data_IF_767020330119
#
_entry.id   IF_767020330119
#
_cell.length_a   1.000
_cell.length_b   1.000
_cell.length_c   1.000
_cell.angle_alpha   90.00
_cell.angle_beta   90.00
_cell.angle_gamma   90.00
#
_symmetry.space_group_name_H-M   'P 1'
#
loop_
_entity.id
_entity.type
_entity.pdbx_description
1 polymer ?
#
# COMPACT_ATOMS: atom_id res chain seq x y z
N UNK A 1 -1.95 -22.60 -7.56
CA UNK A 1 -2.67 -21.67 -7.08
C UNK A 1 -2.98 -21.06 -8.30
N UNK A 2 -4.14 -20.69 -8.55
CA UNK A 2 -4.79 -20.02 -9.74
C UNK A 2 -4.86 -18.30 -9.69
N UNK A 3 -3.53 -17.84 -10.26
CA UNK A 3 -3.75 -16.10 -10.32
C UNK A 3 -4.37 -15.86 -11.40
N UNK A 4 -5.28 -14.89 -10.34
CA UNK A 4 -6.65 -14.13 -11.24
C UNK A 4 -6.45 -12.59 -11.63
N UNK A 5 -6.39 -12.60 -12.76
CA UNK A 5 -6.14 -10.82 -13.69
C UNK A 5 -6.96 -9.79 -12.80
N UNK A 6 -7.59 -9.33 -11.83
CA UNK A 6 -8.45 -8.51 -11.19
C UNK A 6 -9.47 -7.38 -11.95
N UNK A 7 -7.87 -7.14 -12.86
CA UNK A 7 -7.76 -6.05 -13.82
C UNK A 7 -8.74 -6.30 -15.55
N UNK A 8 -8.84 -7.27 -15.43
CA UNK A 8 -9.43 -7.64 -16.45
C UNK A 8 -10.89 -7.48 -16.50
N UNK A 9 -12.09 -6.71 -17.02
CA UNK A 9 -13.32 -7.09 -16.31
C UNK A 9 -14.00 -8.12 -16.60
N UNK A 10 -13.67 -9.17 -17.92
CA UNK A 10 -14.26 -10.38 -17.95
C UNK A 10 -14.23 -11.13 -16.89
N UNK A 11 -12.75 -11.73 -16.80
CA UNK A 11 -12.18 -12.37 -15.50
C UNK A 11 -13.12 -11.67 -14.20
N UNK A 12 -12.95 -10.49 -13.79
CA UNK A 12 -13.76 -9.68 -12.24
C UNK A 12 -15.51 -9.97 -12.05
N UNK A 13 -15.72 -10.36 -13.27
CA UNK A 13 -17.16 -10.26 -13.73
C UNK A 13 -17.44 -11.64 -13.80
N UNK A 14 -16.85 -12.69 -13.80
CA UNK A 14 -16.92 -14.13 -13.92
C UNK A 14 -16.81 -14.08 -11.99
N UNK A 15 -15.75 -13.62 -11.25
CA UNK A 15 -15.67 -14.06 -10.32
C UNK A 15 -16.74 -13.21 -9.21
N UNK A 16 -17.23 -12.08 -9.62
CA UNK A 16 -18.40 -11.62 -9.48
C UNK A 16 -19.49 -12.74 -9.14
N UNK A 17 -19.78 -13.25 -10.65
CA UNK A 17 -21.03 -13.98 -10.82
C UNK A 17 -20.69 -15.59 -9.47
N UNK A 18 -19.25 -16.20 -9.56
CA UNK A 18 -19.11 -17.20 -8.66
C UNK A 18 -19.51 -16.74 -7.25
N UNK A 19 -19.15 -15.55 -6.78
CA UNK A 19 -18.78 -15.06 -5.26
C UNK A 19 -20.59 -15.17 -4.57
N UNK A 20 -21.62 -14.19 -5.72
CA UNK A 20 -22.88 -14.23 -5.22
C UNK A 20 -23.33 -15.97 -5.71
N UNK A 21 -22.60 -16.96 -6.48
CA UNK A 21 -23.00 -18.07 -6.65
C UNK A 21 -22.99 -18.71 -5.00
N UNK A 22 -22.04 -18.65 -4.20
CA UNK A 22 -21.64 -19.43 -3.25
C UNK A 22 -20.02 -20.14 -3.56
N UNK A 23 -19.80 -19.96 -4.96
CA UNK A 23 -19.08 -21.21 -5.29
C UNK A 23 -17.41 -20.55 -5.90
N UNK A 24 -17.01 -19.60 -5.16
CA UNK A 24 -15.64 -18.97 -5.44
C UNK A 24 -15.28 -19.16 -3.90
N UNK A 25 -13.62 -19.96 -4.28
CA UNK A 25 -12.73 -20.03 -3.16
C UNK A 25 -11.95 -18.46 -2.87
N UNK A 26 -12.16 -17.85 -2.32
CA UNK A 26 -11.61 -15.98 -2.17
C UNK A 26 -10.46 -15.90 -0.90
N UNK A 27 -10.04 -17.27 -0.65
CA UNK A 27 -9.46 -17.07 0.97
C UNK A 27 -7.85 -16.81 0.79
N UNK A 28 -7.32 -17.12 -0.39
CA UNK A 28 -5.99 -16.62 -1.11
C UNK A 28 -5.87 -15.66 -1.79
N UNK A 29 -7.51 -14.51 -1.39
CA UNK A 29 -7.21 -13.06 -2.26
C UNK A 29 -6.66 -12.51 -1.76
N UNK A 30 -5.81 -11.30 -2.29
CA UNK A 30 -5.26 -9.95 -1.60
C UNK A 30 -6.41 -9.68 -0.51
N UNK A 31 -5.84 -8.79 0.64
CA UNK A 31 -7.11 -8.12 1.29
C UNK A 31 -7.95 -7.34 0.71
N UNK A 32 -8.06 -6.14 -0.37
CA UNK A 32 -9.15 -5.81 -1.13
C UNK A 32 -9.76 -6.59 -1.76
N UNK A 33 -9.50 -7.43 -3.07
CA UNK A 33 -10.03 -8.44 -3.49
C UNK A 33 -11.14 -9.38 -2.35
N UNK A 34 -10.46 -10.08 -1.26
CA UNK A 34 -10.95 -10.79 0.05
C UNK A 34 -12.30 -10.31 0.31
N UNK A 35 -12.16 -8.51 0.84
CA UNK A 35 -12.80 -7.89 1.52
C UNK A 35 -14.30 -7.95 0.28
N UNK A 36 -13.85 -7.77 -0.71
CA UNK A 36 -15.03 -7.25 -1.69
C UNK A 36 -16.09 -8.94 -1.85
N UNK A 37 -14.96 -9.47 -2.50
CA UNK A 37 -15.79 -10.89 -2.65
C UNK A 37 -16.55 -11.58 -2.27
N UNK A 38 -15.83 -11.49 -0.49
CA UNK A 38 -16.62 -12.41 0.47
C UNK A 38 -18.17 -11.89 1.11
N UNK A 39 -17.93 -10.35 0.69
CA UNK A 39 -19.30 -9.29 1.13
C UNK A 39 -20.04 -9.90 -0.34
N UNK A 40 -19.63 -9.86 -1.47
CA UNK A 40 -21.01 -10.04 -2.20
C UNK A 40 -21.11 -11.94 -2.06
N UNK A 41 -20.16 -12.55 -1.73
CA UNK A 41 -20.34 -13.97 -1.48
C UNK A 41 -21.65 -13.77 -0.13
N UNK A 42 -22.31 -12.77 0.59
CA UNK A 42 -22.93 -12.66 1.99
C UNK A 42 -24.13 -12.32 1.08
N UNK A 43 -23.86 -11.45 0.34
CA UNK A 43 -25.42 -10.41 -0.78
C UNK A 43 -25.90 -11.82 -1.23
N UNK A 44 -25.32 -12.77 -2.00
CA UNK A 44 -25.60 -13.91 -2.52
C UNK A 44 -26.63 -14.95 -1.84
N UNK A 45 -25.89 -15.10 -0.50
CA UNK A 45 -26.40 -15.75 1.20
C UNK A 45 -27.96 -15.43 0.78
N UNK A 46 -27.58 -13.91 1.24
CA UNK A 46 -28.98 -13.34 1.89
C UNK A 46 -30.16 -13.53 0.72
N UNK A 47 -29.59 -13.09 -0.46
CA UNK A 47 -30.62 -13.88 -1.93
C UNK A 47 -31.34 -14.80 -1.68
N UNK A 48 -30.43 -16.11 -1.52
CA UNK A 48 -31.34 -17.26 -1.35
C UNK A 48 -32.02 -17.67 -0.11
N UNK A 49 -31.56 -17.21 0.71
CA UNK A 49 -31.57 -17.65 2.09
C UNK A 49 -32.71 -16.64 3.57
N UNK A 50 -32.16 -15.63 2.49
CA UNK A 50 -33.37 -14.13 3.82
C UNK A 50 -33.97 -13.46 3.12
N UNK A 51 -34.98 -13.90 1.82
CA UNK A 51 -35.63 -13.43 1.18
C UNK A 51 -35.25 -11.97 0.26
N UNK A 52 -33.56 -11.43 0.24
CA UNK A 52 -33.50 -10.03 -0.57
C UNK A 52 -33.79 -10.15 -1.99
N UNK A 53 -34.82 -9.25 -2.44
CA UNK A 53 -34.84 -9.26 -3.65
C UNK A 53 -33.51 -8.65 -4.64
N UNK A 54 -33.91 -9.19 -5.70
CA UNK A 54 -32.43 -8.31 -6.91
C UNK A 54 -32.29 -7.10 -6.72
N UNK A 55 -33.07 -6.49 -6.68
CA UNK A 55 -32.95 -4.52 -6.45
C UNK A 55 -32.24 -4.25 -5.76
N UNK A 56 -32.29 -4.95 -3.89
CA UNK A 56 -31.31 -4.65 -3.31
C UNK A 56 -30.21 -5.40 -3.45
N UNK A 57 -29.91 -6.92 -3.66
CA UNK A 57 -28.72 -7.37 -4.13
C UNK A 57 -28.23 -6.11 -4.91
N UNK A 58 -28.46 -5.83 -6.26
CA UNK A 58 -27.82 -4.65 -6.76
C UNK A 58 -27.35 -3.37 -6.24
N UNK A 59 -28.07 -3.07 -5.52
CA UNK A 59 -27.64 -1.95 -4.64
C UNK A 59 -26.47 -1.72 -3.82
N UNK A 60 -26.59 -2.87 -2.99
CA UNK A 60 -25.32 -3.55 -2.37
C UNK A 60 -24.13 -3.48 -3.13
N UNK A 61 -24.01 -4.52 -4.40
CA UNK A 61 -23.11 -4.77 -5.04
C UNK A 61 -22.91 -3.73 -5.85
N UNK A 62 -23.54 -2.71 -5.93
CA UNK A 62 -23.00 -0.84 -6.69
C UNK A 62 -22.25 -0.46 -5.50
N UNK A 63 -22.72 -0.69 -3.62
CA UNK A 63 -22.22 0.31 -2.98
C UNK A 63 -20.73 -0.40 -2.62
N UNK A 64 -20.38 -1.80 -2.62
CA UNK A 64 -19.49 -2.55 -2.64
C UNK A 64 -18.44 -2.41 -3.54
N UNK A 65 -18.75 -2.06 -4.86
CA UNK A 65 -17.91 -1.90 -5.99
C UNK A 65 -17.57 -0.61 -5.57
N UNK A 66 -17.88 0.33 -5.43
CA UNK A 66 -17.40 2.06 -4.81
C UNK A 66 -16.21 1.32 -3.81
N UNK A 67 -16.47 0.80 -2.70
CA UNK A 67 -15.81 0.11 -1.41
C UNK A 67 -14.22 0.03 -2.38
N UNK A 68 -14.80 -1.29 -2.65
CA UNK A 68 -13.41 -2.03 -3.68
C UNK A 68 -12.50 -1.01 -4.57
N UNK A 69 -12.56 -0.01 -5.24
CA UNK A 69 -12.00 0.72 -6.29
C UNK A 69 -11.66 1.95 -5.13
N UNK A 70 -12.28 2.27 -3.88
CA UNK A 70 -11.41 3.15 -3.30
C UNK A 70 -10.46 1.99 -2.50
N UNK A 71 -10.52 1.15 -1.99
CA UNK A 71 -9.66 0.45 -1.11
C UNK A 71 -8.61 -0.11 -2.39
N UNK A 72 -8.86 -0.42 -3.27
CA UNK A 72 -7.70 -0.59 -4.49
C UNK A 72 -7.28 0.54 -4.96
N UNK A 73 -7.43 1.57 -4.83
CA UNK A 73 -6.56 2.48 -5.10
C UNK A 73 -5.45 2.78 -3.47
N UNK A 74 -6.42 2.79 -2.87
CA UNK A 74 -5.21 2.79 -1.21
C UNK A 74 -4.23 2.27 -1.50
N UNK A 75 -4.59 0.89 -1.58
CA UNK A 75 -3.38 -0.22 -1.65
C UNK A 75 -2.36 -0.13 -2.66
N UNK A 76 -2.80 0.92 -3.76
CA UNK A 76 -1.74 0.88 -4.68
C UNK A 76 -1.13 2.22 -4.56
N UNK A 77 -1.44 3.12 -3.40
CA UNK A 77 -0.90 4.26 -3.04
C UNK A 77 -0.05 3.75 -1.82
N UNK A 78 0.01 2.90 -1.16
CA UNK A 78 0.38 2.08 0.27
C UNK A 78 1.90 1.67 -0.42
N UNK A 79 1.10 0.57 -2.10
CA UNK A 79 2.60 0.09 -2.83
C UNK A 79 3.76 0.92 -2.81
N UNK A 80 3.52 2.02 -3.26
CA UNK A 80 3.90 3.09 -4.37
C UNK A 80 4.39 3.50 -3.31
N UNK A 81 4.13 3.70 -1.78
CA UNK A 81 4.71 4.69 -1.10
C UNK A 81 5.85 3.86 -0.42
N UNK A 82 5.74 2.99 -0.03
CA UNK A 82 6.48 1.26 0.88
C UNK A 82 7.61 1.47 -0.67
N UNK A 83 7.32 1.23 -1.89
CA UNK A 83 8.81 0.78 -2.92
C UNK A 83 9.11 2.54 -2.52
N UNK A 84 8.97 3.66 -2.42
CA UNK A 84 9.58 5.03 -2.32
C UNK A 84 10.42 4.88 -0.65
N UNK A 85 9.98 4.40 0.40
CA UNK A 85 10.58 4.28 1.31
C UNK A 85 11.83 3.45 1.32
N UNK A 86 11.41 2.19 0.82
CA UNK A 86 13.00 1.23 0.35
C UNK A 86 13.60 1.83 -0.45
N UNK A 87 13.47 2.40 -1.14
CA UNK A 87 14.46 3.13 -2.10
C UNK A 87 15.62 3.83 -1.36
N UNK A 88 14.69 4.96 -0.66
CA UNK A 88 15.00 6.08 0.38
C UNK A 88 16.11 5.12 0.94
N UNK A 89 15.70 4.04 1.81
CA UNK A 89 16.68 2.84 2.59
C UNK A 89 17.61 2.76 1.91
N UNK A 90 17.28 2.16 0.75
CA UNK A 90 18.98 1.64 0.02
C UNK A 90 20.23 3.05 -0.11
N UNK A 91 19.26 4.05 -0.67
CA UNK A 91 20.70 5.46 -0.84
C UNK A 91 20.71 5.56 0.65
N UNK A 92 20.39 5.53 1.70
CA UNK A 92 20.55 5.86 3.07
C UNK A 92 21.83 5.04 3.42
N UNK A 93 21.94 3.30 2.79
CA UNK A 93 22.31 2.30 3.39
C UNK A 93 24.03 3.09 2.78
N UNK A 94 23.69 3.12 1.50
CA UNK A 94 24.65 3.31 0.65
C UNK A 94 25.52 4.64 0.72
N UNK A 95 25.26 5.85 1.25
CA UNK A 95 25.80 6.93 2.21
C UNK A 95 26.11 6.81 3.04
N UNK A 96 25.84 5.58 3.88
CA UNK A 96 26.58 5.14 5.21
C UNK A 96 28.03 4.27 4.79
N UNK A 97 27.99 3.56 3.77
CA UNK A 97 28.37 2.70 3.54
C UNK A 97 30.00 3.48 2.90
N UNK A 98 29.57 4.79 2.25
CA UNK A 98 30.86 5.42 1.50
C UNK A 98 31.24 6.47 2.78
N UNK A 99 30.82 6.90 3.88
CA UNK A 99 31.38 7.43 4.51
C UNK A 99 31.73 6.70 5.82
N UNK A 100 31.98 5.36 5.89
CA UNK A 100 32.76 4.37 6.24
C UNK A 100 33.91 4.32 5.95
N UNK A 101 33.84 4.39 4.45
CA UNK A 101 35.08 4.35 3.22
C UNK A 101 35.48 4.82 3.10
N UNK A 102 35.09 6.70 3.59
CA UNK A 102 35.87 7.81 3.53
C UNK A 102 36.64 8.03 4.18
N UNK A 103 36.90 7.68 5.77
CA UNK A 103 37.09 8.56 6.86
C UNK A 103 36.29 9.90 6.99
N UNK A 104 35.63 9.55 8.31
CA UNK A 104 35.15 10.29 8.71
C UNK A 104 34.94 11.92 8.56
N UNK A 105 34.64 12.84 7.18
CA UNK A 105 35.14 14.54 7.47
C UNK A 105 33.25 14.97 7.51
N UNK A 106 33.54 16.11 8.01
CA UNK A 106 32.50 16.88 8.11
C UNK A 106 31.22 16.94 6.60
N UNK A 107 31.46 17.15 5.12
CA UNK A 107 31.29 16.63 4.25
C UNK A 107 30.11 15.47 4.19
N UNK A 108 30.73 14.36 4.98
CA UNK A 108 30.15 12.79 4.77
C UNK A 108 28.95 12.79 5.72
N UNK A 109 29.36 13.73 6.76
CA UNK A 109 28.29 13.35 7.91
C UNK A 109 26.91 13.90 7.26
N UNK A 110 27.29 15.48 6.57
CA UNK A 110 26.39 16.16 6.20
C UNK A 110 25.58 15.42 4.83
N UNK A 111 26.13 14.53 4.47
CA UNK A 111 25.73 13.78 3.38
C UNK A 111 24.93 12.95 3.59
N UNK A 112 25.26 11.89 4.67
CA UNK A 112 24.58 10.97 5.20
C UNK A 112 23.07 11.74 6.31
N UNK A 113 23.26 12.77 6.03
CA UNK A 113 21.76 13.82 6.95
C UNK A 113 20.67 13.65 6.09
N UNK A 114 21.49 14.32 4.81
CA UNK A 114 20.73 14.52 3.46
C UNK A 114 20.01 13.26 3.23
N UNK A 115 20.32 12.04 3.18
CA UNK A 115 20.14 10.68 2.74
C UNK A 115 18.98 10.37 3.87
N UNK A 116 19.18 10.65 5.02
CA UNK A 116 17.74 10.69 6.02
C UNK A 116 16.73 11.58 5.80
N UNK A 117 17.08 12.80 5.60
CA UNK A 117 16.07 14.06 5.27
C UNK A 117 14.91 13.38 4.39
N UNK A 118 15.80 12.97 3.02
CA UNK A 118 14.81 11.76 2.00
C UNK A 118 14.26 10.84 2.29
N UNK A 119 14.43 10.22 3.64
CA UNK A 119 13.66 9.17 3.87
C UNK A 119 12.46 9.62 4.40
N UNK A 120 12.92 10.80 5.44
CA UNK A 120 11.73 11.37 5.82
C UNK A 120 10.49 12.57 5.80
N UNK A 121 10.88 13.09 4.42
CA UNK A 121 10.46 14.08 3.78
C UNK A 121 10.52 15.52 4.67
N UNK A 122 11.14 15.26 5.42
CA UNK A 122 11.60 16.56 6.48
C UNK A 122 11.96 17.63 5.75
N UNK A 123 11.78 18.74 5.47
CA UNK A 123 12.16 20.00 5.01
C UNK A 123 13.17 20.27 5.58
N UNK A 124 14.46 20.75 6.00
CA UNK A 124 15.24 21.54 7.10
C UNK A 124 15.53 20.51 7.67
N UNK A 125 15.36 19.52 8.20
CA UNK A 125 15.82 18.63 8.88
C UNK A 125 17.14 18.14 8.75
N UNK A 126 17.93 18.46 7.58
CA UNK A 126 19.39 18.29 7.61
C UNK A 126 20.23 19.49 8.52
N UNK A 127 19.49 20.84 7.97
CA UNK A 127 19.92 22.07 8.44
C UNK A 127 19.88 22.25 10.53
N UNK A 128 19.07 21.82 10.59
CA UNK A 128 18.53 21.90 12.12
C UNK A 128 19.60 20.60 12.74
N UNK A 129 19.94 19.57 12.00
CA UNK A 129 20.94 18.48 12.88
C UNK A 129 22.35 19.12 12.79
N UNK A 130 22.61 19.72 11.40
CA UNK A 130 24.11 20.60 10.94
C UNK A 130 24.55 21.98 12.09
N UNK A 131 23.56 22.72 12.49
CA UNK A 131 23.49 23.65 13.41
C UNK A 131 23.60 22.93 14.85
N UNK A 132 22.99 22.30 15.18
CA UNK A 132 23.23 21.51 16.10
C UNK A 132 24.74 21.16 16.45
N UNK A 133 25.18 20.28 15.67
CA UNK A 133 26.21 19.92 15.49
C UNK A 133 27.48 20.64 15.17
N UNK A 134 27.02 21.97 14.88
CA UNK A 134 28.38 23.14 14.98
C UNK A 134 28.36 23.77 16.40
N UNK A 135 27.23 23.93 17.06
CA UNK A 135 26.70 24.53 18.27
C UNK A 135 27.96 23.59 19.68
N UNK A 136 28.14 22.41 18.84
CA UNK A 136 28.43 20.74 19.93
C UNK A 136 30.09 20.97 19.34
N UNK A 137 30.63 21.47 18.85
CA UNK A 137 31.52 21.68 18.44
C UNK A 137 32.93 22.71 18.80
N UNK A 138 31.89 23.94 19.18
CA UNK A 138 32.12 25.18 19.37
C UNK A 138 32.46 25.26 21.16
N UNK A 139 31.48 24.01 21.66
CA UNK A 139 31.81 24.14 23.27
C UNK A 139 32.98 23.04 23.71
#
# INVERSE_FOLDING_TARGET
MKKYDFKNPQVFEQLEDKAIDGQLDYSAFPPPEYKYFSRLAKVGYNNRHKGWDINICLEWQDKLRTEYKRDRDNADEYRMLSQRIMDNVKKSADFVRKMYQSQTNEQTVINALQALECLTNENGLTKRITEKLKESENN
#
